data_IF_463259582149
#
_entry.id   IF_463259582149
#
_cell.length_a   1.000
_cell.length_b   1.000
_cell.length_c   1.000
_cell.angle_alpha   90.00
_cell.angle_beta   90.00
_cell.angle_gamma   90.00
#
_symmetry.space_group_name_H-M   'P 1'
#
loop_
_entity.id
_entity.type
_entity.pdbx_description
1 polymer ?
#
# COMPACT_ATOMS: atom_id res chain seq x y z
N UNK A 1 -39.66 42.03 -7.88
CA UNK A 1 -39.88 41.00 -6.78
C UNK A 1 -39.03 40.88 -6.26
N UNK A 2 -38.18 41.83 -5.24
CA UNK A 2 -38.88 42.04 -3.62
C UNK A 2 -39.62 41.22 -3.24
N UNK A 3 -39.45 40.70 -1.50
CA UNK A 3 -38.53 41.09 -0.64
C UNK A 3 -37.71 39.74 0.28
N UNK A 4 -36.64 40.36 1.00
CA UNK A 4 -37.03 40.06 2.06
C UNK A 4 -35.60 40.58 2.81
N UNK A 5 -35.84 41.73 3.59
CA UNK A 5 -34.86 42.35 4.43
C UNK A 5 -34.86 41.85 5.86
N UNK A 6 -33.77 41.14 6.63
CA UNK A 6 -33.82 41.52 8.17
C UNK A 6 -31.92 41.34 8.50
N UNK A 7 -31.36 42.25 8.45
CA UNK A 7 -31.30 42.84 9.65
C UNK A 7 -31.15 42.21 10.92
N UNK A 8 -30.10 41.95 11.40
CA UNK A 8 -29.87 42.15 13.21
C UNK A 8 -28.25 42.13 13.41
N UNK A 9 -27.62 43.28 13.48
CA UNK A 9 -27.32 43.86 14.62
C UNK A 9 -25.88 43.42 14.90
N UNK A 10 -24.83 44.59 14.94
CA UNK A 10 -23.59 44.92 15.18
C UNK A 10 -23.91 44.76 16.86
N UNK A 11 -22.83 44.20 17.46
CA UNK A 11 -22.44 44.54 18.94
C UNK A 11 -21.16 44.46 19.12
N UNK A 12 -20.36 45.72 18.94
CA UNK A 12 -19.42 45.99 19.14
C UNK A 12 -19.65 45.96 20.80
N UNK A 13 -18.33 44.71 21.47
CA UNK A 13 -17.75 44.68 22.91
C UNK A 13 -16.64 44.73 22.86
N UNK A 14 -16.06 46.42 23.33
CA UNK A 14 -14.82 46.94 23.92
C UNK A 14 -14.79 46.53 25.21
N UNK A 15 -13.83 45.20 25.00
CA UNK A 15 -13.15 45.01 26.20
C UNK A 15 -12.03 45.03 27.02
N UNK A 16 -11.41 46.33 27.28
CA UNK A 16 -10.42 46.89 27.44
C UNK A 16 -9.93 46.42 29.52
N UNK A 17 -9.57 45.17 28.99
CA UNK A 17 -8.49 44.87 30.75
C UNK A 17 -7.25 45.03 30.70
N UNK A 18 -6.89 45.62 31.58
CA UNK A 18 -5.65 46.13 32.43
C UNK A 18 -4.75 44.92 32.35
N UNK A 19 -3.30 44.84 31.70
CA UNK A 19 -2.37 43.89 32.43
C UNK A 19 -1.00 45.03 33.41
N UNK A 20 -0.68 45.04 33.94
CA UNK A 20 0.32 45.95 34.74
C UNK A 20 1.70 45.35 34.22
N UNK A 21 2.55 46.36 34.12
CA UNK A 21 3.61 46.62 34.03
C UNK A 21 4.77 45.47 34.72
N UNK A 22 5.28 44.14 34.61
CA UNK A 22 5.83 43.86 35.28
C UNK A 22 6.89 44.29 35.04
N UNK A 23 7.55 44.99 36.00
CA UNK A 23 9.37 45.13 36.03
C UNK A 23 10.02 44.15 36.36
N UNK A 24 11.59 44.14 35.32
CA UNK A 24 12.92 44.14 35.33
C UNK A 24 13.38 42.69 36.01
N UNK A 25 13.62 42.32 35.74
CA UNK A 25 14.78 40.84 36.16
C UNK A 25 15.94 41.32 35.36
N UNK A 26 16.50 41.58 36.49
CA UNK A 26 18.37 42.30 36.01
C UNK A 26 19.07 41.04 35.97
N UNK A 27 19.97 40.63 34.94
CA UNK A 27 21.19 40.32 34.78
C UNK A 27 22.14 39.75 35.86
N UNK A 28 22.04 38.36 35.98
CA UNK A 28 23.29 38.48 36.56
C UNK A 28 23.82 37.09 36.00
N UNK A 29 24.70 37.51 35.13
CA UNK A 29 26.07 37.77 35.27
C UNK A 29 26.55 35.97 35.66
N UNK A 30 27.29 36.08 35.15
CA UNK A 30 27.96 34.41 35.06
C UNK A 30 29.53 34.93 35.64
N UNK A 31 29.10 34.35 37.45
CA UNK A 31 30.71 34.29 37.87
C UNK A 31 31.26 32.94 38.05
N UNK A 32 31.80 32.99 37.09
CA UNK A 32 33.53 32.18 37.26
C UNK A 32 34.35 32.94 38.15
N UNK A 33 34.79 31.68 39.18
CA UNK A 33 35.91 31.74 39.58
C UNK A 33 36.68 30.22 39.86
N UNK A 34 38.06 30.21 39.10
CA UNK A 34 39.07 29.64 40.09
C UNK A 34 39.27 28.42 39.06
N UNK A 35 40.72 28.52 38.37
CA UNK A 35 41.91 28.08 38.00
C UNK A 35 42.04 27.44 39.21
N UNK A 36 42.30 25.99 39.12
CA UNK A 36 43.01 24.92 40.20
C UNK A 36 42.80 23.03 39.50
N UNK A 37 43.67 22.89 38.57
CA UNK A 37 44.04 21.53 38.39
C UNK A 37 45.04 21.30 39.32
N UNK A 38 45.48 19.83 38.89
CA UNK A 38 44.53 18.50 39.42
C UNK A 38 44.87 17.82 40.00
N UNK A 39 43.99 17.27 40.69
CA UNK A 39 43.71 16.39 41.55
C UNK A 39 44.03 14.74 41.61
N UNK A 40 44.15 14.23 41.46
CA UNK A 40 43.91 12.66 41.20
C UNK A 40 43.70 12.02 42.70
N UNK A 41 43.00 11.20 43.10
CA UNK A 41 42.30 10.51 44.41
C UNK A 41 41.04 10.27 44.73
N UNK A 42 40.19 9.45 44.54
CA UNK A 42 39.19 9.29 45.40
C UNK A 42 37.97 8.24 44.73
N UNK A 43 38.81 6.71 44.60
CA UNK A 43 38.36 5.59 44.56
C UNK A 43 36.68 6.11 45.56
N UNK A 44 35.91 6.03 45.93
CA UNK A 44 34.75 5.92 46.83
C UNK A 44 33.73 4.48 46.02
N UNK A 45 34.49 3.20 46.69
CA UNK A 45 33.70 2.25 45.83
C UNK A 45 32.46 2.01 46.02
N UNK A 46 31.31 2.38 45.39
CA UNK A 46 29.71 2.13 45.21
C UNK A 46 30.06 0.43 45.66
N UNK A 47 29.13 -0.04 46.28
CA UNK A 47 28.98 -0.99 46.45
C UNK A 47 28.31 -1.59 45.08
N UNK A 48 28.80 -3.02 45.24
CA UNK A 48 28.38 -3.61 43.27
C UNK A 48 26.95 -3.48 43.70
N UNK A 49 26.51 -3.13 42.91
CA UNK A 49 24.88 -2.38 42.30
C UNK A 49 24.27 -0.75 42.21
N UNK A 50 25.04 -0.50 42.46
CA UNK A 50 24.59 1.61 42.14
C UNK A 50 24.55 1.67 40.58
N UNK A 51 23.41 2.07 40.18
CA UNK A 51 22.99 2.44 39.27
C UNK A 51 23.92 4.06 38.67
N UNK A 52 24.16 4.20 37.79
CA UNK A 52 24.56 6.20 37.22
C UNK A 52 24.20 5.97 36.02
N UNK A 53 23.84 7.71 35.56
CA UNK A 53 23.97 8.66 34.40
C UNK A 53 25.79 7.83 33.98
N UNK A 54 25.58 7.98 33.16
CA UNK A 54 27.06 7.58 31.86
C UNK A 54 27.07 7.69 30.37
N UNK A 55 28.05 7.78 29.72
CA UNK A 55 28.29 8.39 28.38
C UNK A 55 28.57 9.59 28.33
N UNK A 56 28.98 10.53 27.36
CA UNK A 56 29.76 11.63 27.37
C UNK A 56 28.85 12.55 27.83
N UNK A 57 27.45 12.37 26.98
CA UNK A 57 26.34 13.36 27.49
C UNK A 57 25.15 12.95 28.38
N UNK A 58 25.47 12.07 29.65
CA UNK A 58 25.01 11.38 30.44
C UNK A 58 23.23 10.51 29.69
N UNK A 59 23.76 10.02 28.51
CA UNK A 59 22.55 9.57 27.65
C UNK A 59 22.33 8.01 28.41
N UNK A 60 23.14 7.74 28.87
CA UNK A 60 22.99 6.13 29.52
C UNK A 60 23.00 5.77 30.83
N UNK A 61 22.07 5.22 31.41
CA UNK A 61 22.01 4.69 32.67
C UNK A 61 23.01 3.45 32.38
N UNK A 62 23.84 3.20 33.32
CA UNK A 62 24.65 1.40 33.58
C UNK A 62 25.18 1.60 34.90
N UNK A 63 25.93 0.41 35.19
CA UNK A 63 26.58 0.40 36.38
C UNK A 63 27.33 1.00 36.47
N UNK A 64 27.88 1.43 38.05
CA UNK A 64 28.61 2.10 38.34
C UNK A 64 29.84 2.27 38.23
N UNK A 65 30.23 0.93 38.02
CA UNK A 65 31.86 0.05 37.60
C UNK A 65 32.11 -0.41 35.80
N UNK A 66 31.00 -0.08 35.60
CA UNK A 66 30.79 -0.36 33.71
C UNK A 66 31.60 0.97 33.02
N UNK A 67 32.39 0.69 32.16
CA UNK A 67 32.87 1.59 31.38
C UNK A 67 32.16 2.21 29.96
N UNK A 68 31.38 2.94 30.39
CA UNK A 68 30.57 2.96 29.18
C UNK A 68 31.12 4.03 28.07
N UNK A 69 31.50 3.83 26.73
CA UNK A 69 32.12 4.72 25.81
C UNK A 69 31.23 5.43 24.71
N UNK A 70 30.85 6.36 24.81
CA UNK A 70 30.10 7.15 23.49
C UNK A 70 30.52 7.77 22.63
N UNK A 71 29.95 8.29 21.55
CA UNK A 71 30.66 9.30 20.50
C UNK A 71 30.73 10.75 21.02
N UNK A 72 30.17 10.89 21.99
CA UNK A 72 30.34 12.25 22.86
C UNK A 72 29.66 13.69 21.69
N UNK A 73 28.61 12.92 21.15
CA UNK A 73 27.56 13.43 20.27
C UNK A 73 26.73 14.11 21.29
N UNK A 74 25.98 15.73 21.00
CA UNK A 74 25.16 16.32 21.63
C UNK A 74 23.43 15.98 21.09
N UNK A 75 22.19 15.60 21.45
CA UNK A 75 21.22 16.00 21.33
C UNK A 75 20.39 16.14 22.15
N UNK A 76 19.13 17.28 22.19
CA UNK A 76 18.12 18.06 22.72
C UNK A 76 17.96 16.80 23.60
N UNK A 77 17.19 15.97 23.27
CA UNK A 77 16.87 14.93 24.17
C UNK A 77 17.98 14.24 25.45
N UNK A 78 19.08 14.30 25.31
CA UNK A 78 19.84 14.25 26.32
C UNK A 78 19.61 15.27 27.81
N UNK A 79 19.59 16.65 27.19
CA UNK A 79 19.26 17.34 28.46
C UNK A 79 18.26 17.07 29.26
N UNK A 80 17.02 15.91 28.87
CA UNK A 80 16.08 15.10 29.34
C UNK A 80 16.30 14.08 30.57
N UNK A 81 17.27 13.43 30.13
CA UNK A 81 17.53 12.24 30.81
C UNK A 81 18.47 13.41 31.91
N UNK A 82 19.70 14.14 31.68
CA UNK A 82 20.02 15.00 32.63
C UNK A 82 18.73 15.65 33.84
N UNK A 83 17.76 16.29 33.11
CA UNK A 83 17.31 16.97 33.92
C UNK A 83 15.90 16.09 34.87
N UNK A 84 15.46 15.10 34.08
CA UNK A 84 14.31 14.65 34.87
C UNK A 84 14.29 12.87 35.00
N UNK A 85 15.39 12.50 34.18
CA UNK A 85 15.77 11.05 34.28
C UNK A 85 16.14 10.41 35.69
N UNK A 86 15.50 9.56 36.14
CA UNK A 86 15.46 8.50 37.42
C UNK A 86 16.47 7.24 36.92
N UNK A 87 17.73 7.43 37.33
CA UNK A 87 18.92 6.32 36.84
C UNK A 87 18.52 5.13 37.74
N UNK A 88 17.82 3.74 37.48
CA UNK A 88 17.83 2.78 38.55
C UNK A 88 17.95 1.37 38.05
N UNK A 89 17.86 0.55 39.18
CA UNK A 89 17.75 -0.98 38.74
C UNK A 89 16.54 -1.34 38.44
N UNK A 90 16.01 -1.47 37.41
CA UNK A 90 14.74 -1.86 37.11
C UNK A 90 14.49 -3.63 37.74
N UNK A 91 13.55 -3.92 37.42
CA UNK A 91 12.94 -5.41 37.72
C UNK A 91 13.34 -6.83 36.80
N UNK A 92 13.92 -6.57 35.95
CA UNK A 92 14.87 -7.27 35.17
C UNK A 92 17.13 -7.61 35.72
N UNK A 93 16.93 -6.51 36.65
CA UNK A 93 18.57 -6.72 37.37
C UNK A 93 19.49 -5.57 36.58
N UNK A 94 18.66 -4.83 35.32
CA UNK A 94 19.98 -4.06 34.84
C UNK A 94 19.55 -2.63 34.79
N UNK A 95 20.59 -1.78 35.28
CA UNK A 95 20.04 -0.23 34.89
C UNK A 95 19.49 0.35 34.02
N UNK A 96 18.62 0.73 34.53
CA UNK A 96 17.67 1.98 33.35
C UNK A 96 17.10 3.30 33.71
N UNK A 97 16.98 4.14 32.61
CA UNK A 97 16.30 5.23 32.95
C UNK A 97 14.83 4.73 33.29
N UNK A 98 14.12 5.04 34.66
CA UNK A 98 12.66 4.98 34.83
C UNK A 98 11.79 5.86 33.88
N UNK A 99 10.76 5.39 33.50
CA UNK A 99 10.09 6.36 32.50
C UNK A 99 8.83 6.59 33.49
N UNK A 100 9.12 8.01 33.97
CA UNK A 100 8.14 9.21 34.37
C UNK A 100 7.29 10.04 33.17
N UNK A 101 6.33 10.72 33.74
CA UNK A 101 5.81 11.45 32.79
C UNK A 101 6.17 12.72 32.61
N UNK A 102 7.62 13.32 33.16
CA UNK A 102 7.72 14.18 33.15
C UNK A 102 9.34 13.74 32.34
N UNK A 103 10.14 12.99 32.21
CA UNK A 103 10.91 12.26 31.50
C UNK A 103 10.24 12.02 29.66
N UNK A 104 9.28 11.41 29.90
CA UNK A 104 8.67 11.26 28.81
C UNK A 104 7.99 12.54 27.78
N UNK A 105 7.59 13.29 28.45
CA UNK A 105 7.24 14.85 28.18
C UNK A 105 8.15 15.76 27.96
N UNK A 106 9.76 15.43 28.47
CA UNK A 106 10.57 15.90 27.80
C UNK A 106 11.23 15.58 26.43
N UNK A 107 11.53 14.42 26.42
CA UNK A 107 12.12 13.82 25.01
C UNK A 107 11.07 13.68 23.78
N UNK A 108 9.88 14.24 23.85
CA UNK A 108 8.73 14.40 22.98
C UNK A 108 7.74 13.54 22.75
N UNK A 109 7.93 12.60 24.17
CA UNK A 109 6.81 11.87 24.37
C UNK A 109 5.77 12.30 24.78
N UNK A 110 5.51 13.84 25.13
CA UNK A 110 4.65 14.23 25.64
C UNK A 110 3.00 13.77 25.05
N UNK A 111 1.89 14.03 25.33
CA UNK A 111 0.60 13.72 25.14
C UNK A 111 0.64 13.78 23.78
N UNK A 112 0.28 12.51 22.87
CA UNK A 112 0.13 12.49 21.30
C UNK A 112 -0.59 14.06 21.23
N UNK A 113 -0.22 14.72 19.98
CA UNK A 113 -0.97 16.14 19.65
C UNK A 113 -2.15 15.53 19.06
N UNK A 114 -3.27 16.88 18.69
CA UNK A 114 -4.68 16.25 18.11
C UNK A 114 -3.99 15.81 17.43
N UNK A 115 -5.09 14.85 16.71
CA UNK A 115 -5.24 14.67 15.07
C UNK A 115 -6.16 15.51 14.39
N UNK A 116 -5.75 16.50 13.27
CA UNK A 116 -5.87 17.16 12.56
C UNK A 116 -6.28 17.09 11.08
N UNK A 117 -7.40 17.43 10.08
CA UNK A 117 -7.57 17.48 8.88
C UNK A 117 -6.67 18.78 8.35
N UNK A 118 -5.69 18.37 7.32
CA UNK A 118 -4.52 19.26 7.06
C UNK A 118 -4.31 18.66 5.35
N UNK A 119 -3.43 19.33 4.66
CA UNK A 119 -3.42 18.98 3.22
C UNK A 119 -3.84 20.39 2.42
N UNK A 120 -3.82 21.03 0.96
CA UNK A 120 -4.55 21.76 1.01
C UNK A 120 -6.10 21.43 0.50
N UNK A 121 -6.46 20.76 -0.06
CA UNK A 121 -7.29 19.88 -0.41
C UNK A 121 -8.43 19.24 0.92
N UNK A 122 -8.21 19.15 2.46
CA UNK A 122 -8.71 18.44 3.10
C UNK A 122 -8.03 16.93 2.80
N UNK A 123 -7.19 16.70 2.25
CA UNK A 123 -7.17 15.30 2.00
C UNK A 123 -6.11 14.21 3.30
N UNK A 124 -5.55 14.73 4.06
CA UNK A 124 -4.28 14.39 5.13
C UNK A 124 -4.97 14.88 6.70
N UNK A 125 -5.16 13.68 6.94
CA UNK A 125 -5.20 13.47 8.54
C UNK A 125 -4.05 13.41 9.16
N UNK A 126 -3.45 14.00 9.93
CA UNK A 126 -1.84 13.88 10.46
C UNK A 126 -2.09 14.69 11.92
N UNK A 127 -0.73 14.68 12.88
CA UNK A 127 -0.71 15.03 14.10
C UNK A 127 -0.87 16.53 13.85
N UNK A 128 -1.12 17.25 14.83
CA UNK A 128 -1.61 19.01 14.71
C UNK A 128 0.25 19.75 14.42
N UNK A 129 1.20 19.19 15.06
CA UNK A 129 2.36 19.59 15.22
C UNK A 129 3.06 19.05 14.04
N UNK A 130 2.56 18.09 12.88
CA UNK A 130 3.19 17.92 11.78
C UNK A 130 3.09 18.90 10.50
N UNK A 131 4.22 19.16 9.95
CA UNK A 131 4.23 20.45 9.00
C UNK A 131 3.92 19.47 7.97
N UNK A 132 3.02 19.44 7.49
CA UNK A 132 2.29 18.68 6.06
C UNK A 132 1.99 19.80 4.56
N UNK A 133 3.16 19.39 3.45
CA UNK A 133 3.19 20.06 2.54
C UNK A 133 2.33 19.48 1.44
N UNK A 134 1.60 19.76 1.03
CA UNK A 134 1.02 19.16 -0.33
C UNK A 134 1.13 19.76 -1.65
N UNK A 135 0.53 19.23 -2.68
CA UNK A 135 0.70 19.79 -3.88
C UNK A 135 -0.06 20.47 -4.39
N UNK A 136 -1.39 20.66 -3.70
CA UNK A 136 -2.72 21.56 -3.94
C UNK A 136 -3.32 20.81 -5.13
N UNK A 137 -3.53 19.47 -5.39
CA UNK A 137 -4.05 18.93 -6.59
C UNK A 137 -5.62 18.73 -6.13
N UNK A 138 -6.31 18.99 -6.95
CA UNK A 138 -7.47 18.26 -6.70
C UNK A 138 -7.91 17.15 -6.89
N UNK A 139 -8.96 16.39 -6.15
CA UNK A 139 -9.97 15.17 -6.98
C UNK A 139 -10.86 15.19 -6.24
N UNK A 140 -12.25 14.32 -7.11
CA UNK A 140 -13.29 14.32 -6.48
C UNK A 140 -13.26 13.62 -5.16
N UNK A 141 -12.61 12.43 -5.17
CA UNK A 141 -12.11 11.82 -4.10
C UNK A 141 -11.87 12.58 -2.79
N UNK A 142 -11.64 13.74 -3.06
CA UNK A 142 -10.88 14.99 -1.80
C UNK A 142 -12.06 15.51 -1.14
N UNK A 143 -13.01 15.83 -1.45
CA UNK A 143 -14.33 16.02 -1.23
C UNK A 143 -15.07 14.75 -0.60
N UNK A 144 -15.04 13.77 -0.51
CA UNK A 144 -15.16 12.86 0.43
C UNK A 144 -14.55 12.76 1.73
N UNK A 145 -13.48 12.82 1.63
CA UNK A 145 -12.22 12.99 3.27
C UNK A 145 -13.03 14.07 3.78
N UNK A 146 -13.08 15.24 3.54
CA UNK A 146 -14.01 16.36 4.20
C UNK A 146 -15.75 16.23 4.32
N UNK A 147 -16.10 15.82 3.44
CA UNK A 147 -17.42 15.62 3.92
C UNK A 147 -17.81 14.56 4.98
N UNK A 148 -17.49 13.43 4.55
CA UNK A 148 -17.39 12.11 5.36
C UNK A 148 -16.33 11.55 6.00
N UNK A 149 -15.08 12.30 6.03
CA UNK A 149 -13.97 11.77 6.83
C UNK A 149 -14.09 11.77 8.55
N UNK A 150 -13.71 10.92 9.25
CA UNK A 150 -13.54 11.16 10.43
C UNK A 150 -12.15 11.14 10.56
N UNK A 151 -11.23 12.20 11.10
CA UNK A 151 -9.91 12.25 11.35
C UNK A 151 -9.38 11.64 13.15
N UNK A 152 -8.65 10.67 13.36
CA UNK A 152 -8.80 10.07 14.14
C UNK A 152 -7.46 9.76 14.52
N UNK A 153 -7.12 9.53 16.07
CA UNK A 153 -5.80 8.20 16.08
C UNK A 153 -6.02 6.79 16.29
N UNK A 154 -5.55 5.80 15.38
CA UNK A 154 -6.18 4.19 14.97
C UNK A 154 -5.14 4.08 16.45
N UNK A 155 -5.01 2.38 16.14
CA UNK A 155 -4.75 1.57 17.29
C UNK A 155 -2.61 1.51 17.11
N UNK A 156 -2.59 2.01 15.89
CA UNK A 156 -0.70 2.18 15.90
C UNK A 156 -0.89 3.37 16.94
N UNK A 157 -1.42 3.96 17.26
CA UNK A 157 -1.03 5.67 17.84
C UNK A 157 -0.39 6.60 16.88
N UNK A 158 -1.70 6.08 15.38
CA UNK A 158 -1.28 7.33 14.32
C UNK A 158 -2.36 8.03 13.82
N UNK A 159 -2.02 8.59 13.42
CA UNK A 159 -3.39 10.01 12.80
C UNK A 159 -3.89 9.25 11.77
N UNK A 160 -5.00 8.75 11.87
CA UNK A 160 -5.54 8.68 9.80
C UNK A 160 -7.07 8.63 9.71
N UNK A 161 -7.34 8.49 8.87
CA UNK A 161 -8.49 8.43 8.19
C UNK A 161 -9.53 7.11 9.17
N UNK A 162 -10.48 7.43 9.89
CA UNK A 162 -11.45 6.57 10.23
C UNK A 162 -12.22 5.90 9.25
N UNK A 163 -12.47 4.22 8.84
CA UNK A 163 -12.80 3.57 7.29
C UNK A 163 -14.28 3.47 7.89
N UNK A 164 -15.24 4.50 7.47
CA UNK A 164 -16.38 4.45 8.04
C UNK A 164 -17.37 3.91 6.93
N UNK A 165 -18.47 3.50 6.84
CA UNK A 165 -19.57 3.28 5.48
C UNK A 165 -20.16 4.35 4.57
N UNK A 166 -19.56 5.98 5.10
CA UNK A 166 -20.33 6.79 4.80
C UNK A 166 -19.22 7.53 3.51
N UNK A 167 -17.34 7.25 4.30
CA UNK A 167 -16.39 7.39 3.64
C UNK A 167 -16.13 6.52 2.66
N UNK A 168 -16.04 5.28 2.80
CA UNK A 168 -16.29 4.55 1.85
C UNK A 168 -17.48 4.11 0.94
N UNK A 169 -18.35 4.65 0.76
CA UNK A 169 -19.02 4.05 -0.29
C UNK A 169 -19.34 6.07 -1.06
N UNK A 170 -17.96 7.09 -0.46
CA UNK A 170 -18.29 8.62 -1.34
C UNK A 170 -17.03 8.07 -1.93
N UNK A 171 -15.82 7.32 -1.35
CA UNK A 171 -15.07 7.14 -2.00
C UNK A 171 -14.65 6.29 -3.09
N UNK A 172 -15.31 5.23 -2.90
CA UNK A 172 -16.04 4.02 -4.19
C UNK A 172 -16.80 4.41 -5.13
N UNK A 173 -16.96 5.83 -4.95
CA UNK A 173 -18.09 5.99 -6.63
C UNK A 173 -19.49 5.75 -6.29
N UNK A 174 -20.12 5.43 -4.68
CA UNK A 174 -21.42 5.44 -4.40
C UNK A 174 -21.49 3.71 -4.60
N UNK A 175 -22.89 3.45 -4.67
CA UNK A 175 -23.35 2.59 -5.26
C UNK A 175 -23.18 2.27 -6.47
N UNK A 176 -22.21 0.77 -7.32
CA UNK A 176 -21.61 0.57 -8.71
C UNK A 176 -22.70 0.86 -9.14
N UNK A 177 -22.90 1.75 -10.40
CA UNK A 177 -23.75 1.87 -11.25
C UNK A 177 -24.11 0.97 -12.30
N UNK A 178 -25.21 0.51 -12.47
CA UNK A 178 -25.52 -0.32 -13.20
C UNK A 178 -24.85 -0.81 -14.92
N UNK A 179 -24.58 -2.38 -14.77
CA UNK A 179 -23.52 -2.71 -16.05
C UNK A 179 -24.29 -2.69 -17.58
N UNK A 180 -23.62 -1.52 -18.08
CA UNK A 180 -24.31 -1.51 -19.77
C UNK A 180 -23.63 -2.23 -20.98
N UNK A 181 -24.69 -2.40 -21.68
CA UNK A 181 -24.03 -2.75 -22.80
C UNK A 181 -23.50 -1.21 -24.06
N UNK A 182 -22.59 -0.63 -24.19
CA UNK A 182 -21.72 0.42 -24.80
C UNK A 182 -20.91 0.44 -25.55
N UNK A 183 -20.29 1.00 -26.46
CA UNK A 183 -19.70 1.15 -27.77
C UNK A 183 -20.19 1.20 -29.00
N UNK A 184 -19.59 1.76 -29.94
CA UNK A 184 -20.59 2.03 -31.04
C UNK A 184 -21.32 0.76 -31.89
N UNK A 185 -20.40 -0.48 -31.54
CA UNK A 185 -20.95 -1.89 -31.88
C UNK A 185 -21.75 -2.60 -31.35
N UNK A 186 -21.79 -2.26 -30.09
CA UNK A 186 -22.67 -3.26 -29.06
C UNK A 186 -21.09 -3.93 -28.38
N UNK A 187 -19.79 -3.47 -28.28
CA UNK A 187 -18.82 -4.46 -27.95
C UNK A 187 -18.54 -4.69 -26.88
N UNK A 188 -18.98 -3.68 -25.95
CA UNK A 188 -18.30 -2.94 -24.74
C UNK A 188 -19.48 -3.51 -23.97
N UNK A 189 -19.13 -3.83 -22.05
CA UNK A 189 -19.84 -3.96 -20.99
C UNK A 189 -19.27 -2.94 -20.01
N UNK A 190 -19.91 -2.06 -19.62
CA UNK A 190 -18.96 -1.20 -18.67
C UNK A 190 -20.15 -0.97 -17.69
N UNK A 191 -19.79 0.12 -17.30
CA UNK A 191 -20.37 0.96 -15.63
C UNK A 191 -21.35 1.88 -17.26
N UNK A 192 -22.61 2.35 -16.47
CA UNK A 192 -23.19 2.59 -16.99
C UNK A 192 -23.13 4.63 -16.72
N UNK A 193 -21.81 4.73 -16.22
CA UNK A 193 -21.05 6.38 -15.93
C UNK A 193 -19.95 6.34 -16.79
N UNK A 194 -19.44 5.16 -17.04
CA UNK A 194 -18.62 5.39 -17.81
C UNK A 194 -18.50 5.80 -19.55
N UNK A 195 -17.90 6.86 -19.36
CA UNK A 195 -17.84 7.48 -21.19
C UNK A 195 -16.58 6.63 -21.57
N UNK A 196 -17.24 5.69 -22.58
CA UNK A 196 -16.56 4.51 -23.23
C UNK A 196 -16.57 5.74 -24.94
N UNK A 197 -15.80 5.55 -25.21
CA UNK A 197 -15.44 5.67 -26.73
C UNK A 197 -14.90 4.89 -27.55
N UNK A 198 -15.59 3.79 -28.41
CA UNK A 198 -15.03 2.40 -29.11
C UNK A 198 -14.64 3.34 -30.80
N UNK A 199 -13.77 3.26 -32.16
CA UNK A 199 -13.78 3.42 -33.14
C UNK A 199 -14.38 3.23 -34.14
N UNK A 200 -15.79 2.63 -33.66
CA UNK A 200 -17.04 2.26 -34.09
C UNK A 200 -16.84 1.45 -35.67
N UNK A 201 -15.72 0.54 -35.31
CA UNK A 201 -15.34 -0.44 -36.39
C UNK A 201 -16.45 -1.91 -36.18
N UNK A 202 -16.79 -2.26 -37.19
CA UNK A 202 -17.72 -3.69 -36.95
C UNK A 202 -16.85 -4.85 -37.35
N UNK A 203 -16.84 -5.64 -36.70
CA UNK A 203 -16.57 -7.10 -36.89
C UNK A 203 -17.74 -8.29 -36.45
N UNK A 204 -17.56 -9.07 -37.14
CA UNK A 204 -18.25 -10.33 -37.04
C UNK A 204 -18.33 -10.81 -35.39
N UNK A 205 -17.30 -11.17 -34.77
CA UNK A 205 -17.72 -11.22 -33.25
C UNK A 205 -18.22 -9.92 -32.37
N UNK A 206 -18.48 -9.00 -33.14
CA UNK A 206 -19.34 -8.08 -32.54
C UNK A 206 -20.90 -8.18 -32.51
N UNK A 207 -21.42 -9.23 -33.10
CA UNK A 207 -22.49 -9.52 -33.43
C UNK A 207 -23.09 -10.68 -32.25
N UNK A 208 -22.05 -11.42 -32.17
CA UNK A 208 -22.05 -11.98 -30.74
C UNK A 208 -22.24 -11.58 -29.26
N UNK A 209 -21.41 -10.89 -28.99
CA UNK A 209 -21.80 -9.73 -28.10
C UNK A 209 -23.20 -9.53 -28.14
N UNK A 210 -23.55 -8.53 -28.84
CA UNK A 210 -24.94 -8.27 -29.23
C UNK A 210 -26.35 -9.39 -28.99
N UNK A 211 -25.98 -10.43 -29.21
CA UNK A 211 -26.80 -11.37 -29.56
C UNK A 211 -27.00 -12.68 -28.43
N UNK A 212 -25.40 -12.89 -27.74
CA UNK A 212 -25.69 -13.80 -26.74
C UNK A 212 -25.00 -13.41 -25.61
N UNK A 213 -24.32 -12.25 -25.74
CA UNK A 213 -23.68 -11.86 -24.74
C UNK A 213 -24.31 -11.61 -23.51
N UNK A 214 -23.95 -11.76 -22.30
CA UNK A 214 -24.89 -11.08 -21.15
C UNK A 214 -23.90 -10.58 -20.46
N UNK A 215 -24.00 -8.85 -20.17
CA UNK A 215 -23.27 -7.83 -19.77
C UNK A 215 -23.66 -7.49 -18.26
N UNK A 216 -22.89 -7.96 -17.14
CA UNK A 216 -22.77 -7.95 -15.72
C UNK A 216 -21.70 -8.08 -14.91
N UNK A 217 -21.91 -7.45 -13.77
CA UNK A 217 -20.53 -7.83 -12.68
C UNK A 217 -20.38 -8.74 -12.43
N UNK A 218 -18.97 -8.79 -12.51
CA UNK A 218 -18.09 -9.87 -12.06
C UNK A 218 -17.77 -10.02 -10.41
N UNK A 219 -17.12 -10.69 -10.02
CA UNK A 219 -16.43 -11.31 -8.61
C UNK A 219 -15.52 -10.08 -8.40
N UNK A 220 -14.76 -9.76 -9.29
CA UNK A 220 -14.17 -8.36 -9.43
C UNK A 220 -14.76 -7.36 -8.75
N UNK A 221 -15.87 -6.96 -9.16
CA UNK A 221 -16.81 -5.64 -9.33
C UNK A 221 -16.56 -5.24 -9.76
N UNK A 222 -16.20 -5.79 -11.32
CA UNK A 222 -16.26 -4.70 -12.83
C UNK A 222 -17.28 -5.39 -13.55
N UNK A 223 -17.36 -4.14 -14.19
CA UNK A 223 -18.79 -4.63 -15.69
C UNK A 223 -18.04 -5.53 -16.53
N UNK A 224 -18.32 -6.83 -17.28
CA UNK A 224 -17.69 -7.46 -18.08
C UNK A 224 -18.88 -8.31 -18.71
N UNK A 225 -18.31 -8.98 -19.70
CA UNK A 225 -19.30 -10.67 -20.56
C UNK A 225 -19.14 -11.40 -20.00
N UNK A 226 -20.46 -12.34 -19.29
CA UNK A 226 -20.21 -13.24 -18.57
C UNK A 226 -19.48 -14.63 -19.75
N UNK A 227 -18.55 -15.13 -19.54
CA UNK A 227 -18.62 -16.10 -20.70
C UNK A 227 -19.61 -17.28 -20.06
N UNK A 228 -20.49 -17.38 -21.27
CA UNK A 228 -21.94 -18.32 -21.56
C UNK A 228 -21.36 -19.43 -22.77
N UNK A 229 -22.13 -20.80 -23.30
CA UNK A 229 -21.54 -21.49 -23.94
C UNK A 229 -22.19 -21.01 -25.25
N UNK A 230 -23.19 -20.19 -25.15
CA UNK A 230 -23.77 -19.89 -26.70
C UNK A 230 -22.83 -18.19 -27.02
N UNK A 231 -22.08 -17.47 -25.94
CA UNK A 231 -21.45 -16.72 -26.35
C UNK A 231 -19.78 -17.25 -27.12
N UNK A 232 -19.59 -17.82 -26.24
CA UNK A 232 -18.47 -18.43 -26.82
C UNK A 232 -18.31 -19.53 -28.13
N UNK A 233 -19.52 -19.94 -27.85
CA UNK A 233 -19.98 -21.03 -29.68
C UNK A 233 -19.84 -20.06 -30.70
N UNK A 234 -20.48 -18.46 -30.15
CA UNK A 234 -20.67 -17.92 -31.24
C UNK A 234 -19.43 -17.08 -32.04
N UNK A 235 -18.53 -16.59 -30.66
CA UNK A 235 -17.13 -16.33 -30.83
C UNK A 235 -16.12 -16.61 -31.47
N UNK A 236 -16.17 -18.00 -32.01
CA UNK A 236 -15.72 -19.27 -32.97
C UNK A 236 -15.14 -19.79 -31.63
N UNK A 237 -15.12 -19.37 -30.22
CA UNK A 237 -14.61 -20.65 -29.28
C UNK A 237 -15.27 -21.86 -29.17
N UNK A 238 -15.91 -22.47 -30.32
CA UNK A 238 -16.66 -24.09 -29.95
C UNK A 238 -15.87 -25.05 -29.87
N UNK A 239 -16.35 -26.30 -29.60
CA UNK A 239 -15.47 -26.88 -29.04
C UNK A 239 -14.15 -27.35 -30.10
N UNK A 240 -12.98 -27.48 -29.38
CA UNK A 240 -11.92 -27.47 -30.08
C UNK A 240 -11.94 -28.67 -31.08
N UNK A 241 -11.51 -28.44 -32.49
CA UNK A 241 -11.44 -29.30 -33.56
C UNK A 241 -11.43 -30.39 -33.08
N UNK A 242 -11.56 -31.98 -33.95
CA UNK A 242 -10.77 -32.67 -33.46
C UNK A 242 -9.24 -32.90 -33.86
N UNK A 243 -8.27 -33.44 -33.24
CA UNK A 243 -7.14 -33.63 -33.62
C UNK A 243 -7.12 -34.50 -35.09
N UNK A 244 -6.46 -34.35 -35.85
CA UNK A 244 -6.04 -34.81 -37.32
C UNK A 244 -4.75 -34.66 -37.38
N UNK A 245 -4.12 -36.00 -38.12
CA UNK A 245 -2.73 -36.31 -38.54
C UNK A 245 -2.96 -35.62 -39.89
N UNK A 246 -1.57 -34.97 -39.52
CA UNK A 246 -1.41 -34.03 -41.13
C UNK A 246 -0.21 -33.52 -41.28
N UNK A 247 0.42 -32.65 -42.20
CA UNK A 247 1.65 -32.23 -42.74
C UNK A 247 2.37 -33.69 -44.07
N UNK A 248 2.62 -33.39 -44.87
CA UNK A 248 2.28 -34.44 -46.20
C UNK A 248 2.71 -36.18 -45.68
N UNK A 249 3.75 -36.04 -44.85
CA UNK A 249 4.38 -37.36 -44.31
C UNK A 249 3.61 -38.00 -43.39
N UNK A 250 2.59 -37.32 -42.64
CA UNK A 250 1.68 -37.83 -41.96
C UNK A 250 2.69 -37.79 -40.11
N UNK A 251 3.32 -36.66 -40.32
CA UNK A 251 4.63 -35.80 -39.27
C UNK A 251 3.63 -35.09 -38.20
N UNK A 252 2.70 -34.46 -38.64
CA UNK A 252 2.12 -33.63 -37.51
C UNK A 252 0.59 -33.91 -36.64
N UNK A 253 0.31 -33.58 -35.74
CA UNK A 253 -0.94 -33.83 -35.11
C UNK A 253 -1.38 -32.69 -34.88
N UNK A 254 -2.29 -31.80 -35.58
CA UNK A 254 -2.65 -30.80 -35.12
C UNK A 254 -4.26 -30.59 -35.26
N UNK A 255 -5.00 -29.47 -34.33
CA UNK A 255 -6.19 -28.97 -34.80
C UNK A 255 -6.72 -28.69 -35.91
N UNK A 256 -5.91 -28.10 -37.00
CA UNK A 256 -6.15 -27.84 -38.50
C UNK A 256 -4.76 -28.85 -39.25
N UNK A 257 -5.19 -27.97 -40.57
CA UNK A 257 -4.54 -29.31 -41.60
C UNK A 257 -3.50 -28.32 -41.83
N UNK A 258 -1.87 -28.83 -41.71
CA UNK A 258 -0.51 -28.02 -41.51
C UNK A 258 0.39 -28.81 -42.45
N UNK A 259 0.20 -27.60 -43.61
CA UNK A 259 1.45 -28.34 -44.95
C UNK A 259 2.85 -28.14 -44.58
N UNK A 260 3.78 -29.38 -44.71
CA UNK A 260 5.15 -29.63 -44.24
C UNK A 260 5.95 -29.25 -45.80
N UNK A 261 7.36 -29.66 -45.56
CA UNK A 261 8.02 -29.61 -47.30
C UNK A 261 8.23 -30.55 -47.74
N UNK A 262 7.07 -31.76 -47.19
CA UNK A 262 6.96 -33.46 -47.70
C UNK A 262 8.30 -34.09 -47.69
N UNK A 263 9.38 -33.75 -46.65
CA UNK A 263 10.40 -34.66 -46.66
C UNK A 263 10.01 -35.45 -45.90
N UNK A 264 10.47 -37.26 -46.85
CA UNK A 264 10.26 -37.93 -45.99
C UNK A 264 11.50 -39.16 -45.34
N UNK A 265 11.09 -38.70 -43.84
CA UNK A 265 12.37 -39.20 -43.08
C UNK A 265 12.14 -40.70 -42.14
N UNK A 266 12.71 -41.61 -41.97
CA UNK A 266 12.18 -42.86 -41.33
C UNK A 266 11.58 -42.68 -40.58
N UNK A 267 11.74 -41.45 -39.29
CA UNK A 267 11.35 -41.01 -38.48
C UNK A 267 9.50 -40.54 -38.02
N UNK A 268 9.44 -40.51 -39.15
CA UNK A 268 7.79 -39.96 -39.65
C UNK A 268 6.97 -41.22 -39.85
N UNK A 269 7.38 -42.42 -40.41
CA UNK A 269 7.22 -43.11 -40.33
C UNK A 269 6.40 -44.22 -39.21
N UNK A 270 7.57 -44.09 -37.89
CA UNK A 270 6.78 -44.35 -36.65
C UNK A 270 5.79 -43.11 -36.04
N UNK A 271 5.59 -42.22 -36.94
CA UNK A 271 3.55 -41.64 -36.35
C UNK A 271 3.10 -42.16 -37.34
N UNK A 272 2.65 -42.80 -38.33
CA UNK A 272 2.04 -43.29 -39.38
C UNK A 272 1.57 -44.95 -38.67
N UNK A 273 2.75 -45.35 -37.87
CA UNK A 273 2.37 -46.86 -37.40
C UNK A 273 2.50 -47.10 -36.36
N UNK A 274 2.78 -46.15 -35.27
CA UNK A 274 2.58 -46.50 -33.67
C UNK A 274 1.72 -44.69 -32.87
N UNK A 275 1.88 -43.97 -33.63
CA UNK A 275 1.05 -42.47 -33.28
C UNK A 275 -0.37 -42.88 -32.66
N UNK A 276 -0.53 -42.08 -31.71
CA UNK A 276 -1.80 -41.61 -31.52
C UNK A 276 -2.03 -40.29 -31.15
N UNK A 277 -2.69 -39.48 -32.10
CA UNK A 277 -3.08 -38.17 -32.07
C UNK A 277 -3.69 -38.18 -31.81
N UNK A 278 -4.27 -37.44 -30.69
CA UNK A 278 -4.89 -36.68 -29.60
C UNK A 278 -4.50 -35.58 -28.59
N UNK A 279 -5.60 -34.91 -27.96
CA UNK A 279 -5.81 -33.88 -27.34
C UNK A 279 -5.16 -33.99 -26.00
N UNK A 280 -3.98 -33.26 -25.77
CA UNK A 280 -3.49 -33.48 -24.25
C UNK A 280 -3.93 -32.58 -23.62
N UNK A 281 -3.08 -32.82 -22.09
CA UNK A 281 -3.71 -32.50 -20.67
C UNK A 281 -3.96 -30.65 -21.46
N UNK A 282 -3.17 -29.98 -21.57
CA UNK A 282 -2.92 -28.33 -21.93
C UNK A 282 -3.85 -27.89 -23.01
N UNK A 283 -4.28 -29.24 -23.82
CA UNK A 283 -5.73 -28.55 -24.56
C UNK A 283 -5.20 -28.16 -25.98
N UNK A 284 -3.94 -28.81 -26.34
CA UNK A 284 -3.41 -28.89 -27.65
C UNK A 284 -3.36 -30.21 -28.07
N UNK A 285 -3.41 -30.31 -29.47
CA UNK A 285 -3.30 -31.69 -30.40
C UNK A 285 -1.78 -31.83 -30.09
N UNK A 286 -1.36 -33.40 -30.07
CA UNK A 286 -0.16 -33.36 -30.14
C UNK A 286 0.04 -35.36 -30.38
N UNK A 287 0.95 -35.77 -30.36
CA UNK A 287 1.98 -36.86 -30.53
C UNK A 287 1.33 -37.84 -28.67
N UNK A 288 0.83 -38.57 -28.42
CA UNK A 288 0.85 -39.56 -27.19
C UNK A 288 2.16 -40.10 -27.26
N UNK A 289 3.16 -39.67 -26.35
CA UNK A 289 4.10 -40.47 -25.74
C UNK A 289 3.88 -42.15 -25.32
N UNK A 290 3.77 -42.93 -26.51
CA UNK A 290 4.06 -44.24 -25.96
C UNK A 290 5.52 -44.96 -25.96
N UNK A 291 5.59 -45.66 -25.34
CA UNK A 291 7.50 -46.41 -25.33
C UNK A 291 7.19 -47.29 -26.76
N UNK A 292 6.42 -47.62 -27.76
CA UNK A 292 6.57 -48.28 -29.13
C UNK A 292 6.65 -46.65 -29.89
N UNK A 293 6.42 -45.67 -29.71
CA UNK A 293 6.49 -44.56 -30.00
C UNK A 293 7.81 -43.66 -30.42
N UNK A 294 8.13 -44.07 -29.12
CA UNK A 294 9.56 -43.32 -28.34
C UNK A 294 10.74 -44.34 -29.12
N UNK A 295 10.72 -45.66 -29.04
CA UNK A 295 11.80 -46.66 -29.11
C UNK A 295 11.61 -46.77 -30.90
N UNK A 296 10.61 -46.52 -31.69
CA UNK A 296 10.63 -46.63 -33.20
C UNK A 296 11.17 -45.07 -33.50
N UNK A 297 11.13 -44.26 -33.17
CA UNK A 297 11.90 -43.24 -33.19
C UNK A 297 13.07 -43.25 -32.87
N UNK A 298 13.72 -43.33 -32.20
CA UNK A 298 15.06 -43.37 -31.36
C UNK A 298 15.84 -45.03 -32.26
N UNK A 299 15.41 -45.90 -32.41
CA UNK A 299 15.62 -46.35 -33.54
C UNK A 299 16.07 -45.70 -35.26
N UNK A 300 15.18 -45.54 -35.37
CA UNK A 300 15.12 -44.19 -36.80
C UNK A 300 16.09 -43.07 -36.93
N UNK A 301 16.34 -42.43 -35.85
CA UNK A 301 17.37 -41.50 -35.69
C UNK A 301 18.55 -41.81 -35.49
N UNK A 302 18.79 -43.42 -34.58
CA UNK A 302 20.43 -43.90 -34.38
C UNK A 302 20.75 -43.21 -33.15
N UNK A 303 19.81 -43.07 -32.22
CA UNK A 303 20.46 -42.53 -31.18
C UNK A 303 19.97 -43.47 -29.72
#
# INVERSE_FOLDING_TARGET
MDLFRKRHRLVVGMLVLFVPLLTGAKGKGCQSPGDGGPGGGGSAGGEPGDCRPAGCSGQICADADDEVVTTCEWREEYACYAEHGVCERGASGECGWRPTPELEACLGGGEPAPCVVTGCSGQVCADADDEVVTTCEWREEYACYAEHGVCERGTSGECGWRPTPELEACLGGGEPAPCVVTGCSGQVCADADDEVVTTCEWREEYACYAEHGVCERGASGECGWRATPELEACLGGGEPAPCVVTGCSGQICADEDVATDCAWLEEYACFAEHGVCERGASGECGWRPTPELEACIEAATGN
#
